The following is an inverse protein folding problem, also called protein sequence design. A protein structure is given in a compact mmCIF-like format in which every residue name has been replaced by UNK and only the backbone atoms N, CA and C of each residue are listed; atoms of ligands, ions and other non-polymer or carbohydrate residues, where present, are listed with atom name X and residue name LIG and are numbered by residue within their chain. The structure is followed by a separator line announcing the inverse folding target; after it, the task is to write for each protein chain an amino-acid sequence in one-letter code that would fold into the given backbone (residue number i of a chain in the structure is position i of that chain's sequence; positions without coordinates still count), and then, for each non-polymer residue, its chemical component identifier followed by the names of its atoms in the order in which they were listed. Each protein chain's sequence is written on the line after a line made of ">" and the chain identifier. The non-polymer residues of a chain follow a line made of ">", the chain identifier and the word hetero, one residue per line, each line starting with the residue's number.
data_IF_799651798999
#
_entry.id   IF_799651798999
#
_cell.length_a   1.000
_cell.length_b   1.000
_cell.length_c   1.000
_cell.angle_alpha   90.00
_cell.angle_beta   90.00
_cell.angle_gamma   90.00
#
_symmetry.space_group_name_H-M   'P 1'
#
loop_
_entity.id
_entity.type
_entity.pdbx_description
1 polymer ?
#
# COMPACT_ATOMS: atom_id res chain seq x y z
N UNK A 1 26.48 -9.27 -37.39
CA UNK A 1 25.36 -9.98 -38.37
C UNK A 1 23.85 -9.41 -37.95
N UNK A 2 23.69 -8.36 -38.68
CA UNK A 2 22.03 -8.02 -38.51
C UNK A 2 21.15 -9.22 -39.84
N UNK A 3 20.32 -9.65 -39.29
CA UNK A 3 19.43 -10.15 -39.97
C UNK A 3 17.91 -9.51 -39.69
N UNK A 4 17.88 -8.45 -41.01
CA UNK A 4 16.30 -8.09 -40.90
C UNK A 4 15.58 -8.96 -41.61
N UNK A 5 14.14 -8.94 -41.12
CA UNK A 5 12.92 -9.31 -41.38
C UNK A 5 12.58 -8.34 -42.02
N UNK A 6 11.94 -8.56 -43.39
CA UNK A 6 10.93 -7.74 -44.76
C UNK A 6 9.73 -8.87 -44.59
N UNK A 7 8.46 -8.84 -44.62
CA UNK A 7 7.74 -9.09 -45.79
C UNK A 7 6.32 -8.85 -44.62
N UNK A 8 5.55 -8.58 -45.66
CA UNK A 8 4.88 -7.44 -46.46
C UNK A 8 3.67 -7.86 -46.20
N UNK A 9 3.06 -6.67 -46.93
CA UNK A 9 1.46 -6.43 -47.25
C UNK A 9 0.57 -6.82 -47.66
N UNK A 10 -0.87 -7.72 -47.02
CA UNK A 10 -1.99 -7.43 -48.04
C UNK A 10 -3.06 -6.87 -47.48
N UNK A 11 -3.45 -5.69 -48.34
CA UNK A 11 -4.36 -4.98 -48.37
C UNK A 11 -5.36 -5.80 -48.83
N UNK A 12 -6.94 -6.05 -48.24
CA UNK A 12 -8.18 -6.00 -49.00
C UNK A 12 -9.49 -5.47 -48.85
N UNK A 13 -9.45 -4.00 -49.47
CA UNK A 13 -10.26 -3.51 -49.60
C UNK A 13 -11.78 -4.62 -49.73
N UNK A 14 -12.66 -4.66 -48.74
CA UNK A 14 -14.04 -4.53 -49.15
C UNK A 14 -15.33 -3.50 -48.61
N UNK A 15 -15.20 -2.80 -49.56
CA UNK A 15 -16.57 -1.75 -49.20
C UNK A 15 -17.72 -2.36 -49.79
N UNK A 16 -18.60 -2.67 -48.65
CA UNK A 16 -20.37 -2.67 -48.09
C UNK A 16 -20.90 -1.69 -47.96
N UNK A 17 -21.90 -0.80 -48.76
CA UNK A 17 -22.73 -0.11 -48.71
C UNK A 17 -24.19 -0.65 -48.54
N UNK A 18 -24.44 -0.34 -46.93
CA UNK A 18 -26.05 -0.84 -46.85
C UNK A 18 -26.53 0.40 -46.19
N UNK A 19 -27.51 1.12 -47.12
CA UNK A 19 -27.97 1.98 -46.44
C UNK A 19 -29.63 1.57 -45.65
N UNK A 20 -29.29 2.01 -44.81
CA UNK A 20 -30.64 1.70 -44.05
C UNK A 20 -31.83 2.70 -43.29
N UNK A 21 -32.46 3.65 -44.11
CA UNK A 21 -33.50 4.28 -43.75
C UNK A 21 -34.52 3.62 -43.23
N UNK A 22 -34.47 3.86 -41.62
CA UNK A 22 -35.50 3.37 -40.58
C UNK A 22 -35.80 4.68 -39.82
N UNK A 23 -36.58 5.63 -40.07
CA UNK A 23 -37.49 6.36 -39.14
C UNK A 23 -37.87 5.93 -38.02
N UNK A 24 -36.88 6.19 -37.11
CA UNK A 24 -38.26 5.58 -35.67
C UNK A 24 -38.48 6.83 -34.65
N UNK A 25 -39.90 6.68 -34.56
CA UNK A 25 -40.65 7.03 -33.66
C UNK A 25 -39.94 7.48 -32.42
N UNK A 26 -39.57 9.05 -32.46
CA UNK A 26 -39.23 9.42 -30.83
C UNK A 26 -40.24 9.52 -30.09
N UNK A 27 -41.00 8.61 -29.16
CA UNK A 27 -41.82 8.20 -28.16
C UNK A 27 -41.47 9.11 -27.13
N UNK A 28 -41.88 10.19 -26.75
CA UNK A 28 -41.53 11.17 -25.27
C UNK A 28 -42.40 10.36 -24.06
N UNK A 29 -41.60 9.29 -23.50
CA UNK A 29 -42.62 9.58 -22.00
C UNK A 29 -41.56 10.26 -21.55
N UNK A 30 -42.21 11.13 -21.31
CA UNK A 30 -42.57 11.83 -19.70
C UNK A 30 -42.57 10.85 -18.20
N UNK A 31 -41.42 10.30 -18.00
CA UNK A 31 -41.39 9.96 -16.87
C UNK A 31 -41.62 10.85 -15.19
N UNK A 32 -42.90 10.56 -14.92
CA UNK A 32 -42.77 11.20 -13.55
C UNK A 32 -41.42 10.70 -12.63
N UNK A 33 -40.92 12.00 -12.30
CA UNK A 33 -39.94 12.46 -11.36
C UNK A 33 -40.37 11.65 -9.97
N UNK A 34 -40.94 10.44 -9.55
CA UNK A 34 -41.09 10.25 -7.96
C UNK A 34 -40.15 10.85 -7.67
N UNK A 35 -39.67 11.92 -6.45
CA UNK A 35 -39.19 11.95 -5.03
C UNK A 35 -39.35 10.60 -4.66
N UNK A 36 -38.19 10.22 -5.05
CA UNK A 36 -37.75 8.63 -3.68
C UNK A 36 -37.13 9.66 -2.69
N UNK A 37 -37.44 9.69 -1.13
CA UNK A 37 -36.47 10.26 0.19
C UNK A 37 -35.26 9.70 -0.37
N UNK A 38 -34.07 11.26 -0.07
CA UNK A 38 -33.09 10.93 -0.06
C UNK A 38 -32.39 10.12 1.31
N UNK A 39 -32.81 9.79 1.68
CA UNK A 39 -32.64 8.72 2.88
C UNK A 39 -31.74 7.55 2.98
N UNK A 40 -31.95 6.85 1.51
CA UNK A 40 -31.65 5.59 1.30
C UNK A 40 -30.40 5.97 0.51
N UNK A 41 -29.95 6.64 0.48
CA UNK A 41 -28.16 7.00 -0.34
C UNK A 41 -27.38 6.85 1.17
N UNK A 42 -27.59 7.41 2.19
CA UNK A 42 -26.88 7.71 3.54
C UNK A 42 -26.77 6.16 3.99
N UNK A 43 -27.13 5.35 3.77
CA UNK A 43 -27.13 4.05 4.10
C UNK A 43 -26.14 2.96 3.64
N UNK A 44 -25.97 3.43 2.80
CA UNK A 44 -24.36 2.61 1.90
C UNK A 44 -22.86 3.48 1.82
N UNK A 45 -23.23 4.73 2.46
CA UNK A 45 -21.94 5.59 3.20
C UNK A 45 -20.96 4.21 4.40
N UNK A 46 -22.32 4.19 5.43
CA UNK A 46 -21.56 3.77 6.69
C UNK A 46 -21.44 2.10 6.50
N UNK A 47 -20.66 1.47 5.83
CA UNK A 47 -19.95 0.03 5.69
C UNK A 47 -18.82 0.42 5.65
N UNK A 48 -18.11 1.96 5.70
CA UNK A 48 -16.91 1.83 6.75
C UNK A 48 -16.42 0.66 7.77
N UNK A 49 -16.40 -0.15 7.88
CA UNK A 49 -15.93 -1.42 9.18
C UNK A 49 -15.50 -0.58 9.49
N UNK A 50 -15.66 -0.67 11.17
CA UNK A 50 -15.48 0.29 12.15
C UNK A 50 -14.06 -0.28 12.37
N UNK A 51 -13.00 0.23 11.62
CA UNK A 51 -11.52 -0.16 11.64
C UNK A 51 -11.20 0.28 12.71
N UNK A 52 -10.44 -0.67 13.57
CA UNK A 52 -10.04 -0.92 14.55
C UNK A 52 -8.91 0.27 15.13
N UNK A 53 -8.98 1.41 15.90
CA UNK A 53 -8.86 2.89 15.84
C UNK A 53 -6.67 2.96 15.92
N UNK A 54 -6.77 1.09 16.05
CA UNK A 54 -4.64 0.97 15.84
C UNK A 54 -4.18 0.09 15.04
N UNK A 55 -4.63 0.66 13.73
CA UNK A 55 -3.71 -0.33 12.55
C UNK A 55 -2.48 -0.28 12.65
N UNK A 56 -1.69 0.67 13.11
CA UNK A 56 -0.48 0.96 13.28
C UNK A 56 -0.03 0.96 14.60
N UNK A 57 0.55 -0.21 15.08
CA UNK A 57 1.17 -0.93 16.56
C UNK A 57 2.03 -0.61 16.83
N UNK A 58 2.28 -0.41 18.70
CA UNK A 58 3.78 0.02 19.08
C UNK A 58 4.43 -1.60 19.06
N UNK A 59 5.65 -1.23 18.96
CA UNK A 59 6.50 -2.19 18.93
C UNK A 59 7.84 -2.18 19.77
N UNK A 60 7.61 -2.88 20.53
CA UNK A 60 9.21 -3.23 21.59
C UNK A 60 10.19 -4.15 21.29
N UNK A 61 11.18 -3.67 21.58
CA UNK A 61 12.29 -4.79 21.52
C UNK A 61 11.72 -6.38 21.35
N UNK A 62 11.22 -6.22 22.61
CA UNK A 62 10.64 -7.74 22.38
C UNK A 62 9.94 -8.54 22.31
N UNK A 63 9.18 -7.75 21.55
CA UNK A 63 7.93 -7.65 20.73
C UNK A 63 8.60 -8.23 19.43
N UNK A 64 9.63 -7.46 18.48
CA UNK A 64 10.73 -7.56 17.28
C UNK A 64 10.80 -8.68 17.73
N UNK A 65 11.66 -9.14 18.92
CA UNK A 65 12.46 -10.43 18.89
C UNK A 65 11.42 -11.98 18.57
N UNK A 66 9.95 -10.94 19.50
CA UNK A 66 9.01 -12.52 19.21
C UNK A 66 8.62 -12.07 17.78
N UNK A 67 8.14 -12.03 17.47
CA UNK A 67 7.38 -11.56 15.72
C UNK A 67 7.86 -11.60 14.80
N UNK A 68 9.12 -10.61 14.74
CA UNK A 68 10.06 -10.15 13.35
C UNK A 68 11.32 -11.20 13.56
N UNK A 69 11.52 -10.66 13.81
CA UNK A 69 13.24 -11.96 14.32
C UNK A 69 14.25 -11.77 15.69
N UNK A 70 14.04 -13.03 16.24
CA UNK A 70 15.29 -12.99 17.22
C UNK A 70 17.24 -12.89 16.90
N UNK A 71 17.31 -11.48 17.06
CA UNK A 71 18.64 -11.05 16.66
C UNK A 71 19.55 -11.55 17.79
N UNK A 72 19.07 -12.09 19.33
CA UNK A 72 20.25 -12.38 19.76
C UNK A 72 20.30 -14.13 19.55
N UNK A 73 19.52 -15.05 18.93
CA UNK A 73 19.75 -15.94 18.95
C UNK A 73 20.52 -16.20 17.40
N UNK A 74 20.15 -14.98 16.55
CA UNK A 74 20.81 -15.08 15.33
C UNK A 74 21.44 -13.55 14.55
N UNK A 75 22.33 -12.91 15.34
CA UNK A 75 23.22 -12.32 14.73
C UNK A 75 23.13 -11.58 13.76
N UNK A 76 24.25 -12.49 13.00
CA UNK A 76 24.57 -12.55 12.01
C UNK A 76 23.30 -12.55 10.44
N UNK A 77 22.21 -13.25 10.74
CA UNK A 77 21.21 -13.84 9.77
C UNK A 77 20.08 -13.46 9.66
N UNK A 78 19.37 -13.00 8.45
CA UNK A 78 18.18 -12.18 8.44
C UNK A 78 17.29 -13.98 8.76
N UNK A 79 16.41 -14.01 9.75
CA UNK A 79 15.58 -14.68 9.35
C UNK A 79 13.81 -14.03 10.36
N UNK A 80 12.94 -13.78 9.19
CA UNK A 80 12.10 -13.47 9.17
C UNK A 80 10.80 -14.67 9.60
N UNK A 81 10.09 -14.59 11.49
CA UNK A 81 9.47 -15.38 11.82
C UNK A 81 7.93 -15.21 10.99
N UNK A 82 7.77 -14.08 10.79
CA UNK A 82 6.36 -13.81 10.32
C UNK A 82 5.85 -14.19 8.95
N UNK A 83 4.34 -14.17 8.52
CA UNK A 83 4.23 -15.03 7.56
C UNK A 83 3.42 -14.06 6.56
N UNK A 84 3.12 -12.46 6.85
CA UNK A 84 2.73 -11.41 6.11
C UNK A 84 3.85 -10.65 6.11
N UNK A 85 4.22 -9.62 5.05
CA UNK A 85 4.88 -8.40 4.93
C UNK A 85 4.65 -7.28 6.09
N UNK A 86 5.83 -6.55 6.47
CA UNK A 86 5.67 -5.92 7.71
C UNK A 86 6.12 -4.30 7.01
N UNK A 87 5.95 -3.56 7.62
CA UNK A 87 6.50 -1.74 7.47
C UNK A 87 6.65 -1.48 8.49
N UNK A 88 7.72 -1.08 9.28
CA UNK A 88 8.20 -0.57 10.74
C UNK A 88 8.66 1.57 10.45
N UNK A 89 7.66 1.82 11.42
CA UNK A 89 8.13 3.48 11.10
C UNK A 89 8.74 3.64 12.77
N UNK A 90 10.89 4.03 12.15
CA UNK A 90 11.72 4.49 13.48
C UNK A 90 11.54 5.80 13.44
N UNK A 91 10.92 6.22 14.73
CA UNK A 91 10.91 7.30 15.25
C UNK A 91 11.19 7.95 16.59
N UNK A 92 10.97 8.98 16.62
CA UNK A 92 10.98 9.60 18.46
C UNK A 92 9.74 10.97 18.47
N UNK A 93 9.17 11.00 19.41
CA UNK A 93 8.60 12.05 20.14
C UNK A 93 8.56 13.57 19.53
N UNK A 94 9.90 13.64 20.08
CA UNK A 94 10.54 14.97 19.43
C UNK A 94 10.82 15.09 17.67
N UNK A 95 10.82 14.01 17.35
CA UNK A 95 11.00 14.12 15.42
C UNK A 95 10.14 15.13 15.01
N UNK A 96 10.50 16.52 14.17
CA UNK A 96 9.70 17.22 13.67
C UNK A 96 9.20 16.23 11.96
N UNK A 97 9.92 15.52 11.28
CA UNK A 97 9.89 15.43 9.98
C UNK A 97 8.90 13.72 10.13
N UNK A 98 9.54 13.32 11.35
CA UNK A 98 8.35 12.27 11.88
C UNK A 98 7.04 12.19 11.85
N UNK A 99 6.86 13.48 12.90
CA UNK A 99 5.37 13.79 13.16
C UNK A 99 4.88 14.59 11.47
N UNK A 100 5.29 15.29 10.50
CA UNK A 100 4.66 14.90 9.54
C UNK A 100 4.28 13.85 8.70
N UNK A 101 4.97 12.78 8.66
CA UNK A 101 5.45 11.47 7.91
C UNK A 101 3.84 10.57 8.61
N UNK A 102 3.50 10.82 10.53
CA UNK A 102 2.81 10.18 10.60
C UNK A 102 1.46 9.97 10.17
N UNK A 103 1.05 11.13 9.26
CA UNK A 103 -0.46 11.16 8.98
C UNK A 103 -0.40 10.24 7.14
N UNK A 104 0.40 10.21 6.91
CA UNK A 104 1.11 9.91 5.59
C UNK A 104 1.04 8.21 6.08
N UNK A 105 1.61 8.20 6.79
CA UNK A 105 2.08 6.59 7.41
C UNK A 105 0.69 5.59 7.76
N UNK A 106 -0.05 6.33 8.70
CA UNK A 106 -1.27 5.75 9.45
C UNK A 106 -2.19 5.73 7.48
N UNK A 107 -2.49 6.43 7.29
CA UNK A 107 -3.37 6.50 5.80
C UNK A 107 -3.13 5.43 4.93
N UNK A 108 -1.45 4.96 4.62
CA UNK A 108 -1.34 3.75 4.24
C UNK A 108 -1.49 2.34 4.66
N UNK A 109 -1.18 2.75 5.96
CA UNK A 109 -1.60 1.56 6.95
C UNK A 109 -3.14 0.93 6.83
N UNK A 110 -4.44 2.60 6.96
CA UNK A 110 -5.29 2.26 7.09
C UNK A 110 -5.81 1.44 5.43
N UNK A 111 -5.26 1.89 4.14
CA UNK A 111 -5.21 1.30 3.01
C UNK A 111 -4.81 -0.23 2.79
N UNK A 112 -3.65 -0.65 3.27
CA UNK A 112 -2.99 -2.19 3.38
C UNK A 112 -3.40 -2.86 4.50
N UNK A 113 -3.55 -2.50 5.71
CA UNK A 113 -3.91 -3.76 6.79
C UNK A 113 -4.14 -4.81 6.30
N UNK A 114 -4.85 -5.21 5.53
CA UNK A 114 -5.52 -6.13 5.66
C UNK A 114 -4.32 -7.62 4.74
N UNK A 115 -3.47 -6.90 4.20
CA UNK A 115 -2.18 -7.25 3.65
C UNK A 115 -0.94 -7.35 4.54
N UNK A 116 -0.78 -6.67 4.83
CA UNK A 116 0.52 -5.90 5.62
C UNK A 116 0.55 -5.46 6.62
N UNK A 117 1.56 -5.36 7.78
CA UNK A 117 1.35 -5.16 8.94
C UNK A 117 2.00 -4.19 9.36
N UNK A 118 1.37 -3.36 9.99
CA UNK A 118 2.20 -1.84 10.90
C UNK A 118 2.54 -1.64 11.92
N UNK A 119 3.81 -0.93 11.57
CA UNK A 119 4.60 -1.16 13.40
C UNK A 119 4.84 0.47 13.76
N UNK A 120 4.96 1.13 14.79
CA UNK A 120 6.23 2.17 14.85
C UNK A 120 6.88 1.88 16.30
N UNK A 121 8.28 2.03 16.19
CA UNK A 121 9.25 1.98 17.28
C UNK A 121 9.77 3.23 17.69
N UNK A 122 9.76 3.51 18.83
CA UNK A 122 9.97 4.78 18.95
C UNK A 122 11.76 4.82 19.99
N UNK A 123 12.53 4.83 19.00
CA UNK A 123 14.02 4.73 18.99
C UNK A 123 14.44 5.42 20.44
N UNK A 124 13.90 6.29 21.58
CA UNK A 124 14.68 6.43 22.75
C UNK A 124 14.19 4.96 23.72
N UNK A 125 12.90 4.92 23.68
CA UNK A 125 12.37 3.93 24.18
C UNK A 125 12.80 2.59 24.03
N UNK A 126 12.83 2.34 22.63
CA UNK A 126 13.80 0.89 22.02
C UNK A 126 14.50 0.90 21.62
N UNK A 127 15.86 1.68 22.87
CA UNK A 127 17.10 1.75 22.33
C UNK A 127 18.11 0.67 21.41
N UNK A 128 18.28 -0.17 22.06
CA UNK A 128 18.82 -1.78 22.31
C UNK A 128 18.14 -2.09 20.91
N UNK A 129 17.05 -2.15 20.19
CA UNK A 129 16.70 -2.42 18.64
C UNK A 129 16.94 -1.18 17.80
N UNK A 130 16.97 0.19 17.96
CA UNK A 130 17.64 0.85 17.62
C UNK A 130 19.14 0.89 17.42
N UNK A 131 19.73 0.67 18.21
CA UNK A 131 21.24 0.37 17.97
C UNK A 131 21.57 -1.01 17.29
N UNK A 132 20.86 -2.27 17.84
CA UNK A 132 20.84 -3.61 16.49
C UNK A 132 21.19 -3.42 15.07
N UNK A 133 19.82 -2.59 14.75
CA UNK A 133 19.34 -1.88 13.36
C UNK A 133 20.29 -0.96 12.96
N UNK A 134 20.78 -0.29 13.72
CA UNK A 134 22.02 0.74 13.35
C UNK A 134 21.24 2.29 13.03
N UNK A 135 19.93 2.31 13.50
CA UNK A 135 19.14 3.57 12.92
C UNK A 135 19.98 4.92 13.27
N UNK A 136 20.63 5.62 12.19
CA UNK A 136 21.49 6.55 12.60
C UNK A 136 20.55 7.86 12.33
N UNK A 137 19.49 7.66 11.57
CA UNK A 137 18.31 9.20 11.57
C UNK A 137 16.87 8.75 11.48
N UNK A 138 16.20 9.64 11.83
CA UNK A 138 15.00 9.50 11.85
C UNK A 138 13.98 10.45 11.03
N UNK A 139 12.76 10.34 10.58
CA UNK A 139 11.88 9.01 10.25
C UNK A 139 13.39 7.77 8.85
N UNK A 140 13.02 6.35 9.81
CA UNK A 140 13.48 5.71 9.27
C UNK A 140 12.44 4.45 8.78
N UNK A 141 11.99 4.29 7.48
CA UNK A 141 11.29 2.73 7.53
C UNK A 141 11.87 1.91 6.74
N UNK A 142 11.98 0.30 7.85
CA UNK A 142 11.66 -0.91 7.06
C UNK A 142 10.98 -1.48 6.39
N UNK A 143 10.68 -1.91 5.66
CA UNK A 143 10.25 -2.71 4.36
C UNK A 143 10.26 -4.39 4.61
N UNK A 144 9.77 -4.92 5.31
CA UNK A 144 10.21 -6.28 5.41
C UNK A 144 9.10 -7.18 4.69
N UNK A 145 9.84 -7.97 3.66
CA UNK A 145 8.60 -8.72 2.57
C UNK A 145 8.42 -10.33 3.31
N UNK A 146 7.47 -10.98 3.30
CA UNK A 146 7.31 -12.41 3.80
C UNK A 146 8.57 -13.07 3.09
N UNK A 147 9.18 -13.53 1.98
CA UNK A 147 10.38 -13.70 1.91
C UNK A 147 11.52 -13.18 1.19
N UNK A 148 12.22 -12.97 1.79
CA UNK A 148 13.86 -12.38 1.33
C UNK A 148 13.77 -11.54 2.43
N UNK A 149 15.21 -10.48 2.07
CA UNK A 149 15.91 -9.59 3.16
C UNK A 149 14.90 -7.94 2.76
N UNK A 150 14.54 -7.72 4.09
CA UNK A 150 14.40 -6.13 4.38
C UNK A 150 14.88 -5.14 3.79
N UNK A 151 14.16 -3.71 2.98
CA UNK A 151 14.70 -2.67 2.73
C UNK A 151 14.33 -1.79 3.80
N UNK A 152 15.09 -0.45 3.22
CA UNK A 152 15.50 0.55 4.66
C UNK A 152 15.11 1.96 3.52
N UNK A 153 14.39 2.49 4.07
CA UNK A 153 14.06 4.01 3.53
C UNK A 153 14.58 4.76 4.22
N UNK A 154 15.48 6.12 4.08
CA UNK A 154 15.86 6.70 5.55
C UNK A 154 15.02 8.19 5.10
N UNK A 155 14.19 9.35 5.83
CA UNK A 155 14.07 10.11 5.73
C UNK A 155 12.71 10.25 5.69
N UNK A 156 12.17 11.46 5.32
CA UNK A 156 10.84 11.87 4.84
C UNK A 156 10.21 11.38 3.52
N UNK A 157 9.44 10.64 3.03
CA UNK A 157 8.99 10.80 1.55
C UNK A 157 7.82 10.88 1.29
N UNK A 158 6.88 11.41 0.29
CA UNK A 158 5.90 11.50 -0.44
C UNK A 158 4.92 10.10 0.06
N UNK A 159 3.60 10.46 0.04
CA UNK A 159 2.09 9.49 0.07
C UNK A 159 2.96 8.17 -0.93
N UNK A 160 3.03 8.87 -2.49
CA UNK A 160 2.30 8.37 -3.33
C UNK A 160 4.18 6.98 -3.20
N UNK A 161 5.08 7.63 -2.75
CA UNK A 161 6.32 7.28 -2.65
C UNK A 161 6.40 5.62 -1.47
N UNK A 162 5.84 6.20 -0.43
CA UNK A 162 5.32 5.22 0.55
C UNK A 162 4.61 3.90 -0.14
N UNK A 163 3.05 4.20 -0.77
CA UNK A 163 2.59 3.37 -1.15
C UNK A 163 3.18 2.39 -2.33
N UNK A 164 4.49 3.01 -3.29
CA UNK A 164 4.95 2.43 -3.95
C UNK A 164 5.91 1.19 -3.61
N UNK A 165 6.47 1.63 -2.18
CA UNK A 165 7.61 0.58 -1.69
C UNK A 165 6.36 -0.32 -0.99
N UNK A 166 5.14 -0.16 -0.41
CA UNK A 166 4.53 -1.25 -0.45
C UNK A 166 4.01 -1.93 -1.67
N UNK A 167 3.75 -1.71 -2.24
CA UNK A 167 2.82 -2.05 -3.75
C UNK A 167 4.08 -3.11 -4.15
N UNK A 168 5.70 -3.05 -3.74
CA UNK A 168 6.58 -3.50 -4.41
C UNK A 168 6.87 -4.64 -3.27
N UNK A 169 6.70 -4.17 -1.91
CA UNK A 169 6.71 -5.32 -0.85
C UNK A 169 5.83 -6.24 -1.20
N UNK A 170 5.00 -6.38 -1.60
CA UNK A 170 3.85 -7.37 -1.90
C UNK A 170 3.93 -8.05 -3.14
N UNK A 171 4.86 -7.61 -3.75
CA UNK A 171 5.31 -8.37 -5.32
C UNK A 171 6.12 -9.76 -4.72
N UNK A 172 6.77 -9.29 -3.95
CA UNK A 172 7.71 -9.98 -3.67
C UNK A 172 7.77 -11.06 -2.92
N UNK A 173 6.42 -11.86 -3.11
CA UNK A 173 5.38 -12.99 -2.49
C UNK A 173 6.14 -13.96 -2.91
#
# INVERSE_FOLDING_TARGET
>A
MFKTYKNATRIFFVASFFLFTTSCIYKQSRTVVQNEPIEKLNAESSRHAKVDKDVVKNLTSSEFKQLIMDFDSSPNEWKFKGTRPVVIDFYATWCGPCRQMAPIYNKVAELYFSKVDFYRVDVDEEGELANWMQIQSIPTFMFIPAKGMPTVSIGSMAEEEMEQQVAILLRSE
#
